data_IF_020645846732
#
_entry.id   IF_020645846732
#
_cell.length_a   1.000
_cell.length_b   1.000
_cell.length_c   1.000
_cell.angle_alpha   90.00
_cell.angle_beta   90.00
_cell.angle_gamma   90.00
#
_symmetry.space_group_name_H-M   'P 1'
#
loop_
_entity.id
_entity.type
_entity.pdbx_description
1 polymer ?
#
# COMPACT_ATOMS: atom_id res chain seq x y z
N UNK A 1 -13.37 -4.53 -20.54
CA UNK A 1 -13.19 -3.39 -20.60
C UNK A 1 -14.69 -2.64 -19.46
N UNK A 2 -15.13 -3.34 -18.84
CA UNK A 2 -15.67 -2.56 -18.19
C UNK A 2 -15.44 -3.04 -16.67
N UNK A 3 -14.06 -3.29 -16.81
CA UNK A 3 -13.77 -3.53 -14.98
C UNK A 3 -13.32 -2.58 -14.20
N UNK A 4 -13.51 -2.83 -12.69
CA UNK A 4 -12.90 -2.00 -11.71
C UNK A 4 -11.33 -1.49 -12.16
N UNK A 5 -11.16 0.17 -12.27
CA UNK A 5 -9.94 1.00 -12.66
C UNK A 5 -9.73 1.29 -13.78
N UNK A 6 -10.87 1.23 -14.61
CA UNK A 6 -11.26 1.69 -15.88
C UNK A 6 -11.74 3.00 -15.77
N UNK A 7 -11.17 3.68 -16.10
CA UNK A 7 -11.72 5.43 -15.91
C UNK A 7 -11.52 6.69 -16.87
N UNK A 8 -11.87 7.20 -16.80
CA UNK A 8 -11.33 8.70 -17.73
C UNK A 8 -10.56 9.39 -16.50
N UNK A 9 -8.89 9.90 -17.50
CA UNK A 9 -9.56 10.37 -19.11
C UNK A 9 -8.92 9.20 -19.81
N UNK A 10 -8.42 8.06 -18.99
CA UNK A 10 -7.42 6.79 -19.95
C UNK A 10 -8.12 5.83 -20.53
N UNK A 11 -9.36 5.56 -19.72
CA UNK A 11 -10.15 4.49 -20.11
C UNK A 11 -9.60 3.17 -19.87
N UNK A 12 -9.31 1.86 -20.95
CA UNK A 12 -8.44 0.79 -20.67
C UNK A 12 -7.25 1.09 -21.49
N UNK A 13 -6.15 0.64 -20.66
CA UNK A 13 -4.91 0.77 -20.84
C UNK A 13 -4.08 -0.08 -20.90
N UNK A 14 -3.91 -0.94 -21.79
CA UNK A 14 -3.13 -2.12 -21.95
C UNK A 14 -2.38 -1.93 -23.41
N UNK A 15 -1.40 -1.32 -23.05
CA UNK A 15 -0.10 -0.86 -24.63
C UNK A 15 0.85 -2.03 -24.72
N UNK A 16 0.55 -3.04 -23.53
CA UNK A 16 1.47 -4.30 -23.98
C UNK A 16 0.75 -5.42 -23.77
N UNK A 17 -0.28 -5.16 -23.98
CA UNK A 17 -1.31 -6.40 -24.52
C UNK A 17 -1.39 -7.47 -23.26
N UNK A 18 -1.24 -7.11 -22.39
CA UNK A 18 -0.65 -8.21 -20.89
C UNK A 18 -2.48 -8.93 -20.80
N UNK A 19 -3.43 -8.55 -21.27
CA UNK A 19 -4.48 -8.82 -20.92
C UNK A 19 -5.32 -9.84 -22.06
N UNK A 20 -4.45 -9.73 -23.36
CA UNK A 20 -5.60 -10.44 -24.35
C UNK A 20 -5.49 -12.10 -24.54
N UNK A 21 -5.00 -12.28 -23.91
CA UNK A 21 -4.76 -14.03 -23.39
C UNK A 21 -5.92 -14.05 -22.53
N UNK A 22 -6.74 -13.39 -22.30
CA UNK A 22 -8.16 -13.87 -21.59
C UNK A 22 -8.14 -14.89 -20.62
N UNK A 23 -7.23 -14.86 -19.75
CA UNK A 23 -6.37 -15.51 -18.31
C UNK A 23 -7.32 -14.47 -17.37
N UNK A 24 -8.16 -15.06 -17.00
CA UNK A 24 -8.94 -14.55 -15.36
C UNK A 24 -7.90 -15.12 -14.49
N UNK A 25 -7.37 -15.89 -13.96
CA UNK A 25 -6.33 -16.36 -13.13
C UNK A 25 -4.78 -15.55 -13.03
N UNK A 26 -4.87 -15.02 -14.61
CA UNK A 26 -3.46 -14.16 -14.60
C UNK A 26 -3.92 -12.65 -14.07
N UNK A 27 -4.57 -12.70 -15.05
CA UNK A 27 -5.38 -10.89 -14.31
C UNK A 27 -5.87 -10.62 -13.23
N UNK A 28 -6.15 -11.76 -12.46
CA UNK A 28 -6.82 -11.53 -10.90
C UNK A 28 -5.68 -11.70 -10.40
N UNK A 29 -4.27 -12.39 -10.72
CA UNK A 29 -3.26 -12.26 -9.65
C UNK A 29 -2.95 -10.84 -10.24
N UNK A 30 -2.43 -10.12 -11.40
CA UNK A 30 -1.96 -8.67 -11.66
C UNK A 30 -2.32 -7.51 -10.95
N UNK A 31 -3.86 -8.03 -10.90
CA UNK A 31 -4.92 -6.97 -9.93
C UNK A 31 -4.41 -7.05 -8.80
N UNK A 32 -4.01 -7.92 -8.25
CA UNK A 32 -3.64 -8.15 -6.85
C UNK A 32 -2.43 -7.35 -6.14
N UNK A 33 -1.77 -7.43 -7.44
CA UNK A 33 -0.31 -7.37 -7.56
C UNK A 33 -0.77 -5.86 -7.67
N UNK A 34 -0.92 -5.24 -8.43
CA UNK A 34 -1.09 -3.83 -8.20
C UNK A 34 -1.42 -3.22 -7.24
N UNK A 35 -2.64 -3.57 -6.72
CA UNK A 35 -3.20 -2.84 -5.32
C UNK A 35 -2.27 -3.46 -4.18
N UNK A 36 -1.72 -4.46 -3.99
CA UNK A 36 -0.78 -4.40 -2.57
C UNK A 36 0.58 -3.32 -3.04
N UNK A 37 0.74 -3.01 -4.32
CA UNK A 37 1.82 -2.27 -4.76
C UNK A 37 1.13 -0.30 -4.65
N UNK A 38 -0.01 -0.16 -4.81
CA UNK A 38 -0.92 0.85 -4.62
C UNK A 38 -0.82 0.99 -3.11
N UNK A 39 -1.13 0.04 -2.53
CA UNK A 39 -1.78 0.85 -0.92
C UNK A 39 -0.20 0.96 -0.28
N UNK A 40 1.04 -0.04 -0.80
CA UNK A 40 2.42 0.33 0.59
C UNK A 40 2.74 1.95 -0.16
N UNK A 41 2.61 2.22 -1.73
CA UNK A 41 3.40 2.93 -2.15
C UNK A 41 1.79 4.77 -1.58
N UNK A 42 0.95 4.07 -1.63
CA UNK A 42 0.30 5.56 -1.04
C UNK A 42 0.27 5.52 0.77
N UNK A 43 0.91 4.50 1.58
CA UNK A 43 1.51 4.98 3.12
C UNK A 43 2.64 5.37 2.67
N UNK A 44 3.69 5.00 1.98
CA UNK A 44 4.35 5.15 2.00
C UNK A 44 4.97 6.80 1.09
N UNK A 45 4.27 7.44 0.17
CA UNK A 45 3.97 8.73 0.03
C UNK A 45 3.75 9.76 1.86
N UNK A 46 2.75 9.16 1.94
CA UNK A 46 2.35 10.02 3.04
C UNK A 46 3.40 10.23 4.41
N UNK A 47 3.78 8.82 4.32
CA UNK A 47 5.46 8.46 5.18
C UNK A 47 6.71 9.62 5.19
N UNK A 48 6.64 9.64 3.78
CA UNK A 48 8.10 10.34 3.43
C UNK A 48 7.17 11.93 3.29
N UNK A 49 6.39 12.58 2.89
CA UNK A 49 6.12 14.20 3.47
C UNK A 49 5.44 14.18 4.95
N UNK A 50 5.10 13.47 6.04
CA UNK A 50 4.92 13.84 7.52
C UNK A 50 6.19 13.91 7.83
N UNK A 51 7.29 13.62 7.85
CA UNK A 51 8.51 13.60 9.13
C UNK A 51 8.71 14.87 8.24
N UNK A 52 8.60 15.61 7.37
CA UNK A 52 9.07 16.71 7.36
C UNK A 52 8.46 18.04 7.67
N UNK A 53 7.24 17.95 8.48
CA UNK A 53 6.65 18.74 9.31
C UNK A 53 6.10 18.24 10.38
N UNK A 54 6.21 16.76 11.14
CA UNK A 54 6.41 16.47 12.39
C UNK A 54 7.12 14.84 12.59
N UNK A 55 7.90 15.23 13.89
CA UNK A 55 8.40 14.16 14.20
C UNK A 55 7.81 13.96 15.89
N UNK A 56 8.24 12.10 16.11
CA UNK A 56 7.24 12.10 17.57
C UNK A 56 8.33 13.02 18.55
N UNK A 57 7.93 12.85 19.71
CA UNK A 57 8.99 13.95 20.52
C UNK A 57 9.30 12.23 21.30
N UNK A 58 10.81 12.44 21.86
CA UNK A 58 11.32 11.26 22.62
C UNK A 58 12.66 10.46 21.99
N UNK A 59 12.90 9.31 22.49
CA UNK A 59 14.35 8.43 21.78
C UNK A 59 13.22 6.80 21.11
N UNK A 60 13.64 7.28 19.65
CA UNK A 60 13.41 6.36 18.83
C UNK A 60 14.08 4.92 19.69
N UNK A 61 15.62 4.97 20.04
CA UNK A 61 16.20 3.66 20.66
C UNK A 61 16.90 4.00 21.50
N UNK A 62 16.56 4.07 23.13
CA UNK A 62 16.89 4.30 24.07
C UNK A 62 18.55 4.26 24.26
N UNK A 63 18.61 3.26 24.27
CA UNK A 63 20.25 2.61 24.36
C UNK A 63 21.52 3.13 23.98
N UNK A 64 20.48 3.59 22.81
CA UNK A 64 21.54 4.21 21.48
C UNK A 64 22.04 5.44 21.96
N UNK A 65 20.87 6.22 22.86
CA UNK A 65 20.19 7.63 22.74
C UNK A 65 19.83 8.14 21.47
N UNK A 66 19.18 7.59 20.50
CA UNK A 66 18.92 8.22 19.35
C UNK A 66 17.59 8.80 19.61
N UNK A 67 17.40 10.07 18.89
CA UNK A 67 16.05 10.43 19.49
C UNK A 67 15.39 10.95 18.00
N UNK A 68 14.06 11.01 17.97
CA UNK A 68 13.37 10.52 16.73
C UNK A 68 13.51 12.30 15.78
N UNK A 69 13.77 12.99 16.62
CA UNK A 69 14.48 14.29 16.00
C UNK A 69 15.76 14.23 14.95
N UNK A 70 16.62 13.18 15.37
CA UNK A 70 18.09 13.29 14.81
C UNK A 70 17.85 12.24 13.29
N UNK A 71 16.30 11.36 13.26
CA UNK A 71 16.78 10.92 12.24
C UNK A 71 16.24 11.52 10.84
N UNK A 72 16.94 11.71 9.52
CA UNK A 72 16.52 12.71 8.22
C UNK A 72 15.62 11.93 7.62
N UNK A 73 15.13 12.74 7.31
CA UNK A 73 14.33 12.30 6.41
C UNK A 73 14.70 11.81 4.48
N UNK A 74 13.27 10.70 3.98
CA UNK A 74 13.77 9.78 3.46
C UNK A 74 14.53 8.72 3.21
N UNK A 75 15.50 8.66 2.11
CA UNK A 75 16.51 7.02 2.10
C UNK A 75 17.39 7.02 3.70
N UNK A 76 17.96 8.48 3.69
CA UNK A 76 18.72 8.50 4.54
C UNK A 76 18.49 8.25 6.39
N UNK A 77 16.87 7.67 6.17
CA UNK A 77 16.60 7.54 7.85
C UNK A 77 17.05 6.11 7.88
N UNK A 78 17.10 4.98 7.30
CA UNK A 78 17.92 3.73 7.12
C UNK A 78 19.13 4.10 7.82
N UNK A 79 19.97 4.66 7.38
CA UNK A 79 21.18 4.83 7.97
C UNK A 79 20.99 5.08 9.92
N UNK A 80 20.24 5.90 10.34
CA UNK A 80 20.04 6.03 11.55
C UNK A 80 19.52 5.12 12.40
N UNK A 81 18.41 4.45 11.82
CA UNK A 81 17.64 3.31 12.83
C UNK A 81 18.37 2.63 12.90
N UNK A 82 18.60 1.84 14.43
CA UNK A 82 18.88 0.46 14.36
C UNK A 82 18.64 -0.94 13.94
N UNK A 83 19.37 -1.75 13.27
CA UNK A 83 19.26 -2.18 12.28
C UNK A 83 18.27 -3.70 13.20
N UNK A 84 17.91 -3.74 14.35
CA UNK A 84 17.24 -4.43 15.35
C UNK A 84 15.85 -4.15 15.14
N UNK A 85 15.94 -2.77 14.96
CA UNK A 85 14.47 -1.99 14.89
C UNK A 85 13.93 -2.32 13.20
N UNK A 86 14.68 -2.10 12.28
CA UNK A 86 14.05 -2.26 11.17
C UNK A 86 14.11 -3.94 10.70
N UNK A 87 14.69 -5.25 11.32
CA UNK A 87 14.11 -6.51 12.29
C UNK A 87 12.90 -6.76 12.17
N UNK A 88 12.85 -5.77 13.78
CA UNK A 88 11.32 -5.83 14.11
C UNK A 88 10.37 -5.50 13.03
N UNK A 89 10.30 -4.45 12.40
CA UNK A 89 9.35 -4.00 11.65
C UNK A 89 9.55 -5.00 10.51
N UNK A 90 10.32 -5.51 10.08
CA UNK A 90 10.01 -6.44 8.96
C UNK A 90 9.06 -7.33 9.52
N UNK A 91 9.57 -8.04 10.31
CA UNK A 91 9.23 -9.08 11.43
C UNK A 91 7.60 -9.03 11.63
N UNK A 92 7.30 -7.89 12.40
CA UNK A 92 5.72 -7.24 12.08
C UNK A 92 4.99 -7.18 10.81
N UNK A 93 5.51 -6.93 10.16
CA UNK A 93 5.16 -6.39 8.54
C UNK A 93 4.85 -7.94 7.71
N UNK A 94 5.79 -8.96 8.24
CA UNK A 94 5.53 -10.04 7.79
C UNK A 94 4.31 -11.00 8.23
N UNK A 95 4.83 -10.56 9.48
CA UNK A 95 3.46 -11.46 10.29
C UNK A 95 1.83 -11.17 10.26
N UNK A 96 1.84 -9.68 9.87
CA UNK A 96 0.34 -9.00 9.40
C UNK A 96 0.44 -9.32 7.51
N UNK A 97 1.20 -9.49 6.68
CA UNK A 97 1.04 -10.76 5.65
C UNK A 97 0.17 -11.50 5.43
N UNK A 98 1.07 -13.23 6.42
CA UNK A 98 0.89 -14.03 6.68
C UNK A 98 -0.40 -14.29 7.42
N UNK A 99 -0.76 -13.21 8.52
CA UNK A 99 -1.99 -13.81 9.06
C UNK A 99 -3.31 -13.00 8.46
N UNK A 100 -3.13 -11.32 8.46
CA UNK A 100 -4.11 -10.62 8.45
C UNK A 100 -4.77 -10.47 7.04
N UNK A 101 -3.43 -10.10 6.27
CA UNK A 101 -3.52 -9.79 4.50
C UNK A 101 -3.55 -11.28 3.40
N UNK A 102 -3.67 -12.40 4.39
CA UNK A 102 -3.77 -13.32 3.71
C UNK A 102 -4.61 -13.41 2.48
N UNK A 103 -4.06 -13.62 1.23
CA UNK A 103 -4.91 -13.94 0.17
C UNK A 103 -5.91 -14.92 0.14
N UNK A 104 -7.45 -14.58 -0.17
CA UNK A 104 -8.11 -16.42 -0.25
C UNK A 104 -8.10 -16.17 -1.95
N UNK A 105 -8.15 -17.33 -2.65
CA UNK A 105 -8.27 -17.14 -4.26
C UNK A 105 -9.77 -17.24 -4.51
N UNK A 106 -10.98 -17.38 -3.56
CA UNK A 106 -12.05 -17.36 -3.71
C UNK A 106 -12.84 -15.46 -3.70
N UNK A 107 -12.09 -15.13 -2.98
CA UNK A 107 -12.29 -13.64 -3.30
C UNK A 107 -11.95 -12.72 -3.99
N UNK A 108 -12.31 -11.46 -3.85
CA UNK A 108 -11.89 -10.43 -4.70
C UNK A 108 -10.77 -10.03 -4.45
N UNK A 109 -9.95 -9.89 -5.83
CA UNK A 109 -8.94 -9.27 -5.16
C UNK A 109 -8.19 -8.09 -4.77
N UNK A 110 -7.46 -8.34 -3.83
CA UNK A 110 -7.25 -7.12 -2.48
C UNK A 110 -8.13 -6.98 -1.79
N UNK A 111 -8.71 -8.10 -1.43
CA UNK A 111 -10.64 -8.45 -0.70
C UNK A 111 -10.08 -9.28 0.22
N UNK A 112 -9.54 -9.13 1.71
CA UNK A 112 -8.92 -9.87 2.81
C UNK A 112 -10.04 -10.63 3.74
N UNK A 113 -10.24 -11.69 3.81
CA UNK A 113 -11.61 -12.11 5.09
C UNK A 113 -11.32 -11.35 6.39
N UNK A 114 -9.82 -11.06 7.05
CA UNK A 114 -9.60 -10.37 8.40
C UNK A 114 -9.30 -9.32 8.28
N UNK A 115 -9.48 -8.48 7.65
CA UNK A 115 -9.39 -6.92 7.19
C UNK A 115 -10.09 -6.14 6.67
N UNK A 116 -11.02 -5.38 7.13
CA UNK A 116 -12.61 -5.10 6.44
C UNK A 116 -11.68 -3.29 5.84
N UNK A 117 -12.77 -2.00 5.99
CA UNK A 117 -12.59 -0.63 5.35
C UNK A 117 -10.90 -0.16 6.03
N UNK A 118 -10.44 0.17 5.21
CA UNK A 118 -9.05 0.78 5.02
C UNK A 118 -7.68 -0.57 5.87
N UNK A 119 -8.06 -1.75 5.79
CA UNK A 119 -7.15 -2.68 6.17
C UNK A 119 -7.24 -2.95 7.29
N UNK A 120 -8.44 -2.23 8.12
CA UNK A 120 -8.38 -2.75 9.51
C UNK A 120 -8.85 -4.10 9.72
N UNK A 121 -8.03 -4.58 11.06
CA UNK A 121 -8.31 -5.99 11.22
C UNK A 121 -9.56 -6.07 11.80
N UNK A 122 -10.24 -6.82 11.59
CA UNK A 122 -12.01 -7.36 11.76
C UNK A 122 -13.01 -5.83 11.41
N UNK A 123 -12.34 -5.24 10.62
CA UNK A 123 -13.19 -3.74 10.62
C UNK A 123 -14.38 -3.94 9.39
N UNK A 124 -15.29 -3.60 9.80
CA UNK A 124 -16.71 -3.59 8.58
C UNK A 124 -16.44 -3.21 7.27
N UNK A 125 -16.74 -4.33 6.50
CA UNK A 125 -16.73 -3.71 4.72
C UNK A 125 -17.89 -2.34 4.54
N UNK A 126 -17.77 -2.04 2.98
CA UNK A 126 -18.93 -1.24 2.96
C UNK A 126 -19.91 -2.03 2.54
N UNK A 127 -21.09 -1.84 2.77
CA UNK A 127 -22.29 -2.71 2.21
C UNK A 127 -23.44 -2.45 1.07
N UNK A 128 -23.15 -1.12 0.87
CA UNK A 128 -23.67 0.16 -0.16
C UNK A 128 -22.59 -0.20 -1.80
N UNK A 129 -23.40 -0.97 -2.32
CA UNK A 129 -22.72 -1.36 -3.36
C UNK A 129 -21.80 -0.88 -4.82
N UNK A 130 -22.96 0.65 -4.81
CA UNK A 130 -22.63 2.03 -5.59
C UNK A 130 -21.02 2.59 -4.74
N UNK A 131 -21.22 2.76 -3.41
CA UNK A 131 -20.55 3.54 -2.71
C UNK A 131 -19.00 2.46 -2.81
N UNK A 132 -19.37 1.14 -2.46
CA UNK A 132 -18.06 0.55 -2.60
C UNK A 132 -17.13 0.22 -4.07
N UNK A 133 -17.95 0.37 -5.12
CA UNK A 133 -17.41 0.68 -6.18
C UNK A 133 -16.82 2.00 -6.64
N UNK A 134 -17.38 3.10 -6.30
CA UNK A 134 -16.85 4.12 -6.26
C UNK A 134 -15.54 3.96 -5.38
N UNK A 135 -15.51 3.52 -4.35
CA UNK A 135 -14.49 3.98 -3.26
C UNK A 135 -12.91 3.14 -3.60
N UNK A 136 -13.29 1.51 -4.31
CA UNK A 136 -12.66 0.86 -4.93
C UNK A 136 -11.69 1.66 -6.18
N UNK A 137 -12.43 2.04 -7.10
CA UNK A 137 -12.09 2.45 -8.30
C UNK A 137 -11.20 4.26 -7.72
N UNK A 138 -11.92 4.63 -6.78
CA UNK A 138 -10.78 5.90 -5.67
C UNK A 138 -9.44 5.28 -5.21
N UNK A 139 -9.34 3.88 -4.63
CA UNK A 139 -7.94 3.38 -4.23
C UNK A 139 -7.04 3.02 -5.26
N UNK A 140 -7.92 2.42 -6.34
CA UNK A 140 -7.16 2.18 -7.46
C UNK A 140 -5.84 3.06 -8.62
N UNK A 141 -6.91 4.68 -8.23
CA UNK A 141 -6.58 6.01 -8.77
C UNK A 141 -5.49 6.54 -7.73
N UNK A 142 -5.87 6.48 -6.83
CA UNK A 142 -5.03 7.00 -5.76
C UNK A 142 -3.35 6.47 -4.81
N UNK A 143 -3.87 4.85 -5.47
CA UNK A 143 -3.04 3.78 -5.39
C UNK A 143 -1.77 3.95 -7.22
N UNK A 144 -2.43 4.27 -8.32
CA UNK A 144 -1.07 4.55 -9.29
C UNK A 144 -0.93 5.77 -9.14
N UNK A 145 -1.42 6.91 -8.56
CA UNK A 145 -0.53 8.17 -8.68
C UNK A 145 0.58 8.18 -7.33
N UNK A 146 0.30 7.07 -6.22
CA UNK A 146 1.16 7.00 -5.16
C UNK A 146 2.36 6.48 -5.45
N UNK A 147 1.87 5.32 -6.22
CA UNK A 147 3.35 4.56 -7.23
C UNK A 147 4.34 5.69 -7.62
N UNK A 148 3.74 6.43 -8.83
CA UNK A 148 4.39 8.06 -9.60
C UNK A 148 5.13 8.63 -8.12
N UNK A 149 4.16 8.81 -7.46
CA UNK A 149 4.86 10.27 -6.84
C UNK A 149 6.24 9.45 -5.75
N UNK A 150 5.87 8.41 -5.10
CA UNK A 150 6.72 7.90 -4.08
C UNK A 150 8.41 7.48 -4.86
N UNK A 151 8.25 7.31 -6.46
CA UNK A 151 9.03 7.15 -6.95
C UNK A 151 9.81 8.71 -7.50
N UNK A 152 9.25 9.51 -7.51
CA UNK A 152 9.77 10.86 -7.77
C UNK A 152 10.09 11.75 -6.75
N UNK A 153 9.96 10.86 -5.54
CA UNK A 153 10.00 11.85 -4.21
C UNK A 153 11.69 10.93 -3.52
N UNK A 154 11.92 9.74 -4.35
CA UNK A 154 13.23 9.37 -4.35
C UNK A 154 14.36 9.95 -5.24
N UNK A 155 14.28 10.65 -6.10
CA UNK A 155 14.76 11.46 -6.75
C UNK A 155 15.08 13.17 -6.69
#
# INVERSE_FOLDING_TARGET
>A
EGELGVQAPVGFWDPLGLSRDGDVTAFTRRRATELKHARVSMLAAVGYITPEYFKFPGYLAPKSGVLFSDVPNGLSAFSKVPGAGVAQIIAFVGAMELNVLSSDPSRAPGDFENAGRLGLPFGAGIEDGEKRKRALNAEIANGRLAMMAIIGMFF
#
